data_IF_298891221596
#
_entry.id   IF_298891221596
#
_cell.length_a   1.000
_cell.length_b   1.000
_cell.length_c   1.000
_cell.angle_alpha   90.00
_cell.angle_beta   90.00
_cell.angle_gamma   90.00
#
_symmetry.space_group_name_H-M   'P 1'
#
loop_
_entity.id
_entity.type
_entity.pdbx_description
1 polymer ?
#
# COMPACT_ATOMS: atom_id res chain seq x y z
N UNK A 1 2.44 7.68 0.00
CA UNK A 1 1.90 7.05 -1.69
C UNK A 1 0.43 6.80 -1.55
N UNK A 2 0.30 7.08 -2.05
CA UNK A 2 -1.16 6.77 -2.74
C UNK A 2 -1.42 5.57 -3.47
N UNK A 3 -2.94 5.16 -3.87
CA UNK A 3 -3.43 4.35 -5.03
C UNK A 3 -3.00 4.79 -6.40
N UNK A 4 -3.14 5.96 -6.40
CA UNK A 4 -2.93 6.61 -8.03
C UNK A 4 -1.74 7.47 -7.81
N UNK A 5 -0.71 7.28 -6.89
CA UNK A 5 0.82 7.66 -6.73
C UNK A 5 0.97 7.16 -7.90
N UNK A 6 1.76 8.23 -9.26
CA UNK A 6 2.88 7.49 -10.20
C UNK A 6 3.64 8.49 -10.11
N UNK A 7 4.32 9.47 -10.95
CA UNK A 7 5.22 11.13 -10.83
C UNK A 7 4.61 11.97 -9.83
N UNK A 8 3.03 11.89 -9.79
CA UNK A 8 2.31 12.96 -9.04
C UNK A 8 1.53 11.79 -8.77
N UNK A 9 0.41 11.87 -7.87
CA UNK A 9 -0.83 11.81 -6.83
C UNK A 9 -1.87 12.50 -7.94
N UNK A 10 -2.50 11.23 -8.72
CA UNK A 10 -3.61 11.56 -10.13
C UNK A 10 -5.19 11.76 -9.62
N UNK A 11 -5.39 11.79 -8.00
CA UNK A 11 -6.25 11.89 -7.44
C UNK A 11 -6.56 13.51 -7.92
N UNK A 12 -5.54 14.46 -8.03
CA UNK A 12 -6.40 16.09 -8.26
C UNK A 12 -6.38 15.44 -9.80
N UNK A 13 -6.04 15.05 -10.29
CA UNK A 13 -6.98 15.01 -12.01
C UNK A 13 -7.96 14.61 -11.91
N UNK A 14 -8.60 12.96 -11.16
CA UNK A 14 -9.93 13.19 -11.19
C UNK A 14 -10.97 13.82 -10.10
N UNK A 15 -10.19 14.69 -9.45
CA UNK A 15 -11.05 15.94 -8.82
C UNK A 15 -11.36 17.13 -9.87
N UNK A 16 -10.68 17.47 -10.80
CA UNK A 16 -11.01 18.41 -11.68
C UNK A 16 -11.98 17.86 -12.72
N UNK A 17 -12.08 16.20 -13.25
CA UNK A 17 -13.41 15.91 -13.66
C UNK A 17 -14.62 16.05 -12.83
N UNK A 18 -14.84 16.01 -11.59
CA UNK A 18 -15.76 15.98 -11.19
C UNK A 18 -16.06 17.55 -10.44
N UNK A 19 -15.24 18.54 -10.71
CA UNK A 19 -15.40 20.16 -10.55
C UNK A 19 -16.03 20.27 -11.86
N UNK A 20 -15.39 19.95 -13.43
CA UNK A 20 -15.98 20.01 -14.48
C UNK A 20 -17.45 19.49 -14.55
N UNK A 21 -18.04 18.23 -13.92
CA UNK A 21 -19.44 17.60 -13.61
C UNK A 21 -20.03 18.80 -12.71
N UNK A 22 -19.80 19.08 -11.59
CA UNK A 22 -20.52 20.23 -11.03
C UNK A 22 -21.02 21.45 -11.56
N UNK A 23 -20.03 21.99 -12.56
CA UNK A 23 -20.05 23.34 -13.05
C UNK A 23 -21.41 22.77 -14.09
N UNK A 24 -21.82 21.57 -14.86
CA UNK A 24 -22.50 21.30 -15.61
C UNK A 24 -23.97 21.30 -14.77
N UNK A 25 -23.63 21.11 -13.85
CA UNK A 25 -25.08 21.21 -12.60
C UNK A 25 -25.62 22.52 -12.24
N UNK A 26 -24.14 23.10 -11.74
CA UNK A 26 -24.45 24.52 -11.54
C UNK A 26 -24.94 25.33 -12.25
N UNK A 27 -24.85 24.79 -14.04
CA UNK A 27 -25.22 25.86 -15.00
C UNK A 27 -26.72 25.37 -15.39
N UNK A 28 -27.28 24.27 -14.92
CA UNK A 28 -28.65 23.78 -15.14
C UNK A 28 -29.69 24.56 -13.98
N UNK A 29 -28.89 24.67 -12.83
CA UNK A 29 -29.60 25.57 -11.43
C UNK A 29 -29.72 26.94 -12.10
N UNK A 30 -29.01 27.43 -12.15
CA UNK A 30 -28.64 29.19 -12.47
C UNK A 30 -29.57 29.53 -13.66
N UNK A 31 -29.92 28.75 -15.20
CA UNK A 31 -30.57 28.56 -15.82
C UNK A 31 -32.07 28.29 -15.97
N UNK A 32 -32.38 27.47 -15.04
CA UNK A 32 -33.73 26.95 -15.07
C UNK A 32 -34.63 27.80 -13.87
N UNK A 33 -34.33 29.23 -13.91
CA UNK A 33 -34.84 30.69 -13.99
C UNK A 33 -35.28 30.62 -14.96
N UNK A 34 -35.25 30.74 -16.17
CA UNK A 34 -35.43 30.81 -17.29
C UNK A 34 -36.15 29.81 -18.77
N UNK A 35 -36.07 28.37 -18.11
CA UNK A 35 -37.22 27.31 -18.99
C UNK A 35 -37.12 26.40 -18.09
N UNK A 36 -38.92 25.69 -18.26
CA UNK A 36 -39.41 25.03 -17.11
C UNK A 36 -39.43 23.93 -17.74
N UNK A 37 -38.87 23.06 -18.91
CA UNK A 37 -38.48 21.80 -18.95
C UNK A 37 -36.95 20.95 -18.74
N UNK A 38 -36.38 22.21 -17.79
CA UNK A 38 -35.22 21.39 -17.50
C UNK A 38 -35.14 20.39 -16.10
N UNK A 39 -33.89 19.73 -15.74
CA UNK A 39 -34.01 19.32 -14.48
C UNK A 39 -34.60 19.92 -13.28
N UNK A 40 -35.25 19.28 -12.44
CA UNK A 40 -35.68 20.19 -11.54
C UNK A 40 -34.65 20.86 -10.90
N UNK A 41 -34.47 22.25 -10.24
CA UNK A 41 -33.16 22.88 -9.50
C UNK A 41 -32.31 22.04 -8.16
N UNK A 42 -33.81 21.46 -7.70
CA UNK A 42 -33.68 20.76 -6.57
C UNK A 42 -33.02 19.15 -6.72
N UNK A 43 -33.14 18.80 -7.85
CA UNK A 43 -32.54 17.29 -8.51
C UNK A 43 -30.99 17.57 -8.60
N UNK A 44 -30.97 18.93 -9.60
CA UNK A 44 -29.32 19.41 -10.03
C UNK A 44 -28.56 19.44 -8.04
N UNK A 45 -29.53 20.12 -7.36
CA UNK A 45 -28.75 20.03 -6.13
C UNK A 45 -28.66 18.88 -5.54
N UNK A 46 -29.32 18.25 -5.65
CA UNK A 46 -28.76 16.89 -4.66
C UNK A 46 -27.86 16.01 -5.51
N UNK A 47 -27.54 16.19 -6.87
CA UNK A 47 -26.35 15.47 -7.95
C UNK A 47 -25.31 16.04 -7.49
N UNK A 48 -25.18 17.28 -7.36
CA UNK A 48 -24.02 18.18 -6.57
C UNK A 48 -23.42 17.43 -5.29
N UNK A 49 -24.43 17.27 -4.57
CA UNK A 49 -24.06 16.80 -3.05
C UNK A 49 -23.62 14.95 -2.86
N UNK A 50 -24.77 14.52 -3.99
CA UNK A 50 -23.89 12.94 -4.46
C UNK A 50 -22.19 13.45 -4.75
N UNK A 51 -22.00 13.85 -6.18
CA UNK A 51 -20.30 14.20 -6.33
C UNK A 51 -19.27 14.48 -5.57
N UNK A 52 -19.97 15.64 -4.34
CA UNK A 52 -19.39 15.61 -3.27
C UNK A 52 -19.05 14.70 -2.25
N UNK A 53 -19.61 13.90 -2.06
CA UNK A 53 -19.82 12.36 -1.20
C UNK A 53 -18.70 11.05 -1.99
N UNK A 54 -19.25 10.91 -3.15
CA UNK A 54 -18.76 10.16 -4.44
C UNK A 54 -17.06 10.54 -4.58
N UNK A 55 -17.03 12.17 -4.53
CA UNK A 55 -15.57 12.39 -4.49
C UNK A 55 -14.57 12.00 -3.55
N UNK A 56 -15.50 12.55 -2.26
CA UNK A 56 -14.81 12.23 -0.79
C UNK A 56 -13.82 10.31 -0.36
N UNK A 57 -15.36 9.92 -1.30
CA UNK A 57 -15.25 8.44 -0.93
C UNK A 57 -13.72 7.64 -1.89
N UNK A 58 -14.00 8.02 -2.87
CA UNK A 58 -12.22 7.70 -3.87
C UNK A 58 -10.88 8.49 -3.34
N UNK A 59 -11.43 9.72 -2.48
CA UNK A 59 -10.46 10.23 -2.08
C UNK A 59 -9.72 9.49 -0.53
N UNK A 60 -10.27 9.33 0.05
CA UNK A 60 -10.32 8.53 1.13
C UNK A 60 -10.08 7.04 0.98
N UNK A 61 -10.50 6.50 -0.01
CA UNK A 61 -9.43 4.90 -1.26
C UNK A 61 -8.64 5.47 -1.26
N UNK A 62 -8.03 6.40 -1.49
CA UNK A 62 -7.02 6.82 -2.25
C UNK A 62 -5.54 6.50 -1.46
N UNK A 63 -5.92 6.10 -0.09
CA UNK A 63 -4.99 6.43 1.04
C UNK A 63 -4.29 5.17 1.67
N UNK A 64 -4.86 4.35 1.32
CA UNK A 64 -4.77 3.05 0.61
C UNK A 64 -4.62 1.88 2.32
N UNK A 65 -4.99 3.15 3.45
CA UNK A 65 -5.00 2.44 4.92
C UNK A 65 -6.27 1.39 5.17
N UNK A 66 -7.36 0.97 4.57
CA UNK A 66 -8.12 0.03 4.85
C UNK A 66 -8.11 -0.64 4.01
N UNK A 67 -9.08 -2.14 3.98
CA UNK A 67 -9.33 -3.00 3.09
C UNK A 67 -10.04 -2.98 2.41
N UNK A 68 -10.40 -3.12 1.38
CA UNK A 68 -11.22 -2.32 0.25
C UNK A 68 -12.19 -3.63 -0.08
N UNK A 69 -13.15 -3.60 0.58
CA UNK A 69 -14.48 -4.78 0.18
C UNK A 69 -15.23 -4.46 -1.47
N UNK A 70 -15.63 -5.46 -1.64
CA UNK A 70 -16.39 -5.88 -2.47
C UNK A 70 -17.84 -4.59 -3.20
N UNK A 71 -18.36 -3.95 -1.90
CA UNK A 71 -18.83 -3.84 -2.26
C UNK A 71 -18.66 -1.98 -2.45
N UNK A 72 -17.28 -1.98 -1.86
CA UNK A 72 -16.56 -0.44 -2.07
C UNK A 72 -15.92 -0.58 -4.12
N UNK A 73 -15.69 -1.51 -4.30
CA UNK A 73 -15.09 -1.58 -5.73
C UNK A 73 -16.50 -1.83 -6.70
N UNK A 74 -17.52 -2.11 -6.43
CA UNK A 74 -18.75 -2.08 -7.42
C UNK A 74 -19.21 -0.63 -7.22
N UNK A 75 -19.27 0.21 -5.66
CA UNK A 75 -19.01 1.71 -6.08
C UNK A 75 -18.22 2.16 -6.95
N UNK A 76 -16.92 2.44 -6.67
CA UNK A 76 -16.04 2.42 -7.94
C UNK A 76 -16.81 2.69 -9.15
N UNK A 77 -17.00 1.34 -9.42
CA UNK A 77 -17.13 0.72 -10.84
C UNK A 77 -18.48 1.97 -11.08
N UNK A 78 -19.19 2.03 -10.41
CA UNK A 78 -20.62 2.51 -10.55
C UNK A 78 -20.09 4.39 -10.80
N UNK A 79 -19.47 5.21 -10.31
CA UNK A 79 -18.90 6.29 -9.99
C UNK A 79 -18.20 6.06 -11.61
N UNK A 80 -17.19 5.41 -11.75
CA UNK A 80 -16.45 5.15 -13.32
C UNK A 80 -17.58 5.54 -14.40
N UNK A 81 -18.86 4.71 -14.05
CA UNK A 81 -20.00 4.76 -15.25
C UNK A 81 -20.20 6.39 -15.68
N UNK A 82 -20.37 7.28 -14.59
CA UNK A 82 -20.30 8.63 -14.90
C UNK A 82 -19.76 9.35 -16.04
N UNK A 83 -20.04 10.08 -16.89
CA UNK A 83 -19.57 10.67 -17.98
C UNK A 83 -19.30 12.20 -17.88
N UNK A 84 -18.15 12.46 -18.50
CA UNK A 84 -17.92 14.26 -18.34
C UNK A 84 -17.45 14.53 -20.04
N UNK A 85 -17.66 15.50 -20.07
CA UNK A 85 -17.12 16.17 -21.24
C UNK A 85 -15.99 17.34 -21.28
N UNK A 86 -15.16 16.57 -22.20
CA UNK A 86 -13.80 17.33 -22.29
C UNK A 86 -14.09 18.25 -23.85
N UNK A 87 -14.49 19.46 -23.98
CA UNK A 87 -14.37 19.62 -25.18
C UNK A 87 -15.69 19.08 -25.91
N UNK A 88 -15.24 18.60 -27.20
CA UNK A 88 -15.85 17.85 -28.07
C UNK A 88 -16.16 16.04 -27.31
N UNK A 89 -15.07 15.43 -26.65
CA UNK A 89 -15.50 14.47 -26.18
C UNK A 89 -15.72 13.85 -25.04
N UNK A 90 -16.70 13.06 -25.11
CA UNK A 90 -17.39 12.30 -24.14
C UNK A 90 -16.41 11.66 -23.12
N UNK A 91 -16.10 11.29 -22.41
CA UNK A 91 -15.26 10.24 -21.57
C UNK A 91 -15.83 9.70 -20.34
N UNK A 92 -15.27 8.35 -20.04
CA UNK A 92 -15.67 8.06 -18.97
C UNK A 92 -15.14 8.74 -17.44
N UNK A 93 -16.13 8.94 -16.32
CA UNK A 93 -15.37 9.93 -15.14
C UNK A 93 -13.95 8.92 -14.76
N UNK A 94 -13.66 7.87 -14.82
CA UNK A 94 -12.65 7.20 -14.44
C UNK A 94 -12.26 6.93 -15.09
N UNK A 95 -10.54 6.39 -15.30
CA UNK A 95 -10.15 5.16 -16.44
C UNK A 95 -10.15 3.60 -15.92
N UNK A 96 -9.76 3.07 -16.73
CA UNK A 96 -9.87 2.11 -16.36
C UNK A 96 -8.65 1.45 -15.01
N UNK A 97 -7.07 1.84 -15.46
CA UNK A 97 -6.30 2.02 -14.70
C UNK A 97 -6.46 2.97 -13.77
N UNK A 98 -7.84 3.80 -13.78
CA UNK A 98 -7.87 4.27 -12.38
C UNK A 98 -8.37 3.95 -11.31
N UNK A 99 -9.77 2.76 -11.77
CA UNK A 99 -10.17 1.94 -11.36
C UNK A 99 -9.53 1.01 -10.63
N UNK A 100 -8.68 0.37 -11.91
CA UNK A 100 -7.69 -1.20 -11.34
C UNK A 100 -7.43 -0.55 -9.94
N UNK A 101 -6.32 0.42 -10.26
CA UNK A 101 -5.32 1.07 -8.74
C UNK A 101 -6.44 1.20 -7.24
N UNK A 102 -7.34 1.76 -7.86
CA UNK A 102 -8.48 2.58 -6.17
C UNK A 102 -9.00 1.15 -5.72
N UNK A 103 -8.82 -0.42 -6.83
CA UNK A 103 -9.54 -1.41 -6.77
C UNK A 103 -8.93 -2.39 -5.83
N UNK A 104 -7.44 -1.84 -5.33
CA UNK A 104 -6.24 -3.04 -4.68
C UNK A 104 -6.79 -2.80 -3.34
N UNK A 105 -7.06 -4.82 -2.67
CA UNK A 105 -7.24 -4.79 -1.81
C UNK A 105 -6.79 -4.15 -0.30
N UNK A 106 -5.60 -4.50 -0.46
CA UNK A 106 -4.78 -3.74 0.75
C UNK A 106 -2.94 -2.93 -0.28
N UNK A 107 -2.89 -2.05 1.02
CA UNK A 107 -2.13 -0.92 0.29
C UNK A 107 -2.00 -0.09 -0.95
N UNK A 108 -1.02 -0.07 -1.46
CA UNK A 108 -1.25 1.17 -2.59
C UNK A 108 -0.59 0.81 -3.93
N UNK A 109 0.02 -0.75 -3.93
CA UNK A 109 0.84 -1.23 -5.12
C UNK A 109 -0.06 -2.29 -5.84
N UNK A 110 -0.49 -2.11 -6.64
CA UNK A 110 -0.80 -3.02 -7.65
C UNK A 110 0.23 -4.20 -7.99
N UNK A 111 0.02 -5.07 -8.45
CA UNK A 111 0.27 -6.30 -8.58
C UNK A 111 1.82 -6.76 -9.60
N UNK A 112 1.67 -5.76 -10.62
CA UNK A 112 2.73 -5.64 -11.31
C UNK A 112 3.88 -4.27 -10.58
N UNK A 113 3.47 -3.43 -9.94
CA UNK A 113 4.07 -2.70 -9.36
C UNK A 113 5.02 -3.66 -8.09
N UNK A 114 4.17 -4.55 -7.11
CA UNK A 114 4.51 -5.71 -6.28
C UNK A 114 5.69 -6.61 -6.95
N UNK A 115 5.52 -6.82 -7.97
CA UNK A 115 5.96 -8.11 -8.43
C UNK A 115 7.69 -6.76 -8.97
N UNK A 116 7.72 -5.57 -9.54
CA UNK A 116 8.86 -4.90 -10.01
C UNK A 116 9.48 -4.56 -8.42
N UNK A 117 9.00 -4.61 -7.23
CA UNK A 117 9.52 -4.30 -6.43
C UNK A 117 9.84 -5.91 -5.64
N UNK A 118 9.29 -7.04 -5.93
CA UNK A 118 9.65 -8.16 -5.28
C UNK A 118 11.58 -8.05 -5.60
N UNK A 119 11.15 -8.17 -7.44
CA UNK A 119 12.40 -8.21 -8.04
C UNK A 119 13.80 -7.66 -7.64
N UNK A 120 13.63 -6.63 -6.30
CA UNK A 120 15.07 -6.47 -6.18
C UNK A 120 16.13 -7.34 -5.17
N UNK A 121 15.49 -8.55 -4.87
CA UNK A 121 15.46 -9.72 -4.07
C UNK A 121 16.47 -10.60 -5.02
N UNK A 122 16.03 -11.11 -5.94
CA UNK A 122 15.93 -11.56 -7.44
C UNK A 122 17.38 -11.02 -8.14
N UNK A 123 17.43 -9.69 -7.87
CA UNK A 123 18.31 -8.52 -8.79
C UNK A 123 19.70 -9.08 -7.66
N UNK A 124 19.56 -8.79 -6.70
CA UNK A 124 20.48 -8.74 -5.47
C UNK A 124 21.47 -9.82 -5.58
N UNK A 125 20.28 -11.45 -5.75
CA UNK A 125 21.36 -12.18 -6.04
C UNK A 125 22.27 -12.60 -7.02
N UNK A 126 21.53 -12.09 -8.45
CA UNK A 126 22.31 -11.95 -9.38
C UNK A 126 23.74 -11.62 -9.41
N UNK A 127 23.59 -10.07 -8.54
CA UNK A 127 24.91 -9.71 -8.79
C UNK A 127 25.69 -10.07 -7.39
N UNK A 128 25.53 -10.34 -6.43
CA UNK A 128 26.27 -10.86 -5.43
C UNK A 128 26.56 -12.52 -6.30
N UNK A 129 25.91 -13.77 -6.74
CA UNK A 129 26.43 -14.38 -7.45
C UNK A 129 27.40 -14.53 -8.41
N UNK A 130 28.14 -12.68 -8.95
CA UNK A 130 29.07 -12.60 -9.69
C UNK A 130 30.20 -12.14 -9.03
N UNK A 131 29.88 -12.28 -7.72
CA UNK A 131 31.59 -11.67 -6.86
C UNK A 131 31.70 -12.70 -6.48
N UNK A 132 33.77 -12.10 -6.37
CA UNK A 132 34.18 -13.25 -6.36
C UNK A 132 35.02 -13.23 -4.45
N UNK A 133 33.54 -14.37 -3.96
CA UNK A 133 33.30 -14.28 -2.64
C UNK A 133 34.86 -15.31 -2.47
N UNK A 134 35.50 -15.36 -1.00
CA UNK A 134 36.22 -15.96 -0.02
C UNK A 134 35.17 -17.38 -0.21
N UNK A 135 35.49 -18.34 0.29
CA UNK A 135 34.98 -19.81 0.40
C UNK A 135 34.15 -19.82 2.02
N UNK A 136 34.18 -19.18 3.48
CA UNK A 136 33.21 -18.58 3.80
C UNK A 136 32.16 -17.67 3.97
N UNK A 137 32.56 -17.18 2.84
CA UNK A 137 31.61 -16.00 2.32
C UNK A 137 30.06 -16.36 0.85
N UNK A 138 30.47 -17.82 0.16
CA UNK A 138 30.03 -18.46 -0.92
C UNK A 138 28.44 -18.56 -0.89
N UNK A 139 27.64 -18.64 0.40
CA UNK A 139 26.11 -18.24 0.60
C UNK A 139 25.86 -16.93 1.18
N UNK A 140 26.49 -15.98 0.99
CA UNK A 140 25.88 -14.63 1.12
C UNK A 140 24.96 -14.23 0.25
N UNK A 141 25.00 -14.65 -0.94
CA UNK A 141 24.23 -14.11 -1.95
C UNK A 141 22.63 -15.02 -1.60
N UNK A 142 22.87 -16.27 -1.60
CA UNK A 142 21.39 -16.77 -0.93
C UNK A 142 20.71 -15.96 0.61
N UNK A 143 21.97 -15.72 1.65
CA UNK A 143 20.79 -15.25 2.63
C UNK A 143 20.71 -14.01 2.41
N UNK A 144 21.20 -13.11 1.70
CA UNK A 144 20.46 -11.57 0.94
C UNK A 144 19.26 -12.20 -0.05
N UNK A 145 19.31 -12.71 -0.54
CA UNK A 145 18.36 -12.79 -1.50
C UNK A 145 17.19 -14.16 -0.78
N UNK A 146 17.75 -14.60 0.25
CA UNK A 146 16.35 -14.89 1.58
C UNK A 146 15.74 -14.71 1.92
N UNK A 147 15.82 -13.03 2.39
CA UNK A 147 15.39 -12.75 3.64
C UNK A 147 14.34 -11.71 3.65
N UNK A 148 13.49 -12.31 2.31
CA UNK A 148 11.85 -11.96 1.85
C UNK A 148 11.18 -12.97 1.90
N UNK A 149 11.77 -15.06 1.97
CA UNK A 149 11.50 -15.58 2.61
C UNK A 149 10.44 -15.84 3.78
N UNK A 150 9.54 -16.61 3.85
CA UNK A 150 8.24 -16.92 5.31
C UNK A 150 8.37 -18.11 5.41
N UNK A 151 8.16 -19.14 6.37
CA UNK A 151 8.45 -20.31 6.33
C UNK A 151 7.43 -21.19 6.07
N UNK A 152 6.12 -20.39 5.39
CA UNK A 152 5.03 -21.23 4.95
C UNK A 152 5.02 -21.26 3.80
N UNK A 153 6.02 -20.23 2.93
CA UNK A 153 6.09 -20.21 1.42
C UNK A 153 5.83 -19.35 0.87
N UNK A 154 4.57 -18.38 1.22
CA UNK A 154 4.21 -17.93 0.92
C UNK A 154 5.50 -16.07 0.49
N UNK A 155 6.56 -15.96 0.96
CA UNK A 155 7.50 -14.86 0.34
C UNK A 155 8.07 -15.23 -1.06
N UNK A 156 8.92 -14.50 -1.16
CA UNK A 156 9.54 -14.05 -2.07
C UNK A 156 11.28 -14.36 -2.28
N UNK A 157 11.88 -14.38 -3.27
CA UNK A 157 11.95 -15.07 -4.42
C UNK A 157 11.50 -16.15 -5.14
N UNK A 158 12.01 -16.63 -4.62
CA UNK A 158 11.79 -18.99 -4.69
C UNK A 158 10.41 -19.20 -4.46
N UNK A 159 9.82 -18.89 -3.17
CA UNK A 159 9.05 -19.69 -2.87
C UNK A 159 9.36 -20.42 -1.64
N UNK A 160 10.41 -20.56 -1.00
CA UNK A 160 11.34 -21.39 -0.02
C UNK A 160 10.79 -21.27 0.80
N UNK A 161 10.37 -22.47 1.63
CA UNK A 161 9.51 -23.47 2.78
C UNK A 161 10.56 -23.43 3.97
N UNK A 162 10.02 -23.42 5.34
CA UNK A 162 10.96 -23.25 6.66
C UNK A 162 12.22 -23.99 6.36
N UNK A 163 12.07 -25.66 6.38
CA UNK A 163 13.17 -26.47 5.78
C UNK A 163 14.16 -26.15 4.88
N UNK A 164 13.98 -25.53 3.79
CA UNK A 164 14.76 -24.74 2.84
C UNK A 164 15.55 -23.49 3.06
N UNK A 165 15.37 -23.08 3.92
CA UNK A 165 15.75 -21.90 4.50
C UNK A 165 16.69 -21.73 6.09
N UNK A 166 17.77 -21.34 5.36
CA UNK A 166 19.18 -21.23 6.63
C UNK A 166 18.67 -20.96 7.35
N UNK A 167 19.37 -20.64 8.79
CA UNK A 167 19.13 -20.28 9.84
C UNK A 167 19.67 -18.60 9.19
N UNK A 168 20.45 -18.66 9.04
CA UNK A 168 21.28 -16.94 8.30
C UNK A 168 20.32 -16.51 7.75
N UNK A 169 19.57 -16.95 7.38
CA UNK A 169 18.34 -15.85 6.19
C UNK A 169 17.07 -15.63 7.12
N UNK A 170 17.06 -16.49 7.86
CA UNK A 170 15.82 -16.10 8.89
C UNK A 170 15.91 -15.29 10.13
N UNK A 171 17.70 -15.26 10.37
CA UNK A 171 18.05 -14.12 11.35
C UNK A 171 17.76 -12.35 10.79
N UNK A 172 18.51 -12.59 9.13
CA UNK A 172 18.41 -11.52 8.43
C UNK A 172 16.38 -11.07 8.50
N UNK A 173 15.67 -12.12 7.73
CA UNK A 173 14.60 -11.73 7.77
C UNK A 173 13.68 -11.13 8.83
N UNK A 174 14.33 -11.93 10.30
CA UNK A 174 13.58 -10.85 11.49
C UNK A 174 14.25 -9.84 12.11
N UNK A 175 15.46 -9.31 11.57
CA UNK A 175 15.92 -8.49 12.09
C UNK A 175 15.67 -7.23 11.12
N UNK A 176 15.33 -7.36 9.54
CA UNK A 176 15.01 -6.58 8.83
C UNK A 176 13.56 -6.22 9.03
N UNK A 177 12.69 -6.84 9.27
CA UNK A 177 10.96 -7.19 9.64
C UNK A 177 11.31 -6.16 10.97
N UNK A 178 11.98 -6.16 11.84
CA UNK A 178 12.04 -5.27 13.33
C UNK A 178 12.27 -3.87 12.94
N UNK A 179 13.50 -3.61 12.27
CA UNK A 179 13.96 -2.36 11.89
C UNK A 179 13.21 -1.98 10.92
N UNK A 180 12.14 -2.41 9.59
CA UNK A 180 11.59 -1.71 8.99
C UNK A 180 9.77 -1.18 9.76
N UNK A 181 9.87 -1.90 11.09
CA UNK A 181 8.57 -1.28 11.84
C UNK A 181 8.86 -0.61 12.80
N UNK A 182 9.89 -0.40 13.24
CA UNK A 182 10.57 0.55 14.55
C UNK A 182 10.89 1.95 13.92
N UNK A 183 11.51 1.68 12.09
CA UNK A 183 12.19 3.00 11.39
C UNK A 183 11.11 4.05 11.45
N UNK A 184 11.96 5.19 12.15
CA UNK A 184 11.66 6.90 12.48
C UNK A 184 11.47 7.23 10.81
N UNK A 185 12.14 7.20 10.16
CA UNK A 185 12.49 8.31 9.03
C UNK A 185 11.73 8.00 7.65
N UNK A 186 10.93 7.22 7.72
CA UNK A 186 9.66 6.79 6.19
C UNK A 186 8.89 7.72 6.66
N UNK A 187 9.33 8.53 5.15
CA UNK A 187 8.23 10.24 4.68
C UNK A 187 6.76 9.78 4.91
N UNK A 188 6.50 8.97 4.98
CA UNK A 188 4.90 8.41 4.56
C UNK A 188 4.39 7.92 5.83
N UNK A 189 5.01 7.41 6.55
CA UNK A 189 4.15 6.83 7.76
C UNK A 189 4.67 6.85 9.32
N UNK A 190 4.17 7.28 10.60
CA UNK A 190 4.98 7.54 11.49
C UNK A 190 5.30 5.76 11.94
N UNK A 191 6.63 5.88 12.61
CA UNK A 191 7.14 4.80 13.04
C UNK A 191 6.52 4.27 14.66
N UNK A 192 6.19 2.65 14.23
CA UNK A 192 5.45 1.98 14.84
C UNK A 192 6.01 2.38 16.50
N UNK A 193 5.56 2.14 17.89
CA UNK A 193 5.79 1.77 18.53
C UNK A 193 6.37 0.60 19.18
N UNK A 194 7.39 0.66 20.13
CA UNK A 194 8.16 -0.67 20.48
C UNK A 194 6.93 -1.81 20.47
N UNK A 195 6.14 -1.42 21.33
CA UNK A 195 5.15 -2.44 21.82
C UNK A 195 4.26 -3.06 20.29
N UNK A 196 3.43 -2.21 19.62
CA UNK A 196 2.97 -2.56 17.92
C UNK A 196 3.92 -3.46 17.76
N UNK A 197 5.10 -3.03 17.16
CA UNK A 197 6.41 -3.83 16.70
C UNK A 197 5.95 -5.13 17.09
N UNK A 198 6.63 -5.70 18.70
CA UNK A 198 6.34 -6.91 18.71
C UNK A 198 5.23 -7.43 18.57
N UNK A 199 4.24 -6.82 18.87
CA UNK A 199 2.85 -7.27 18.78
C UNK A 199 2.35 -7.78 17.10
N UNK A 200 3.06 -7.29 16.18
CA UNK A 200 3.04 -7.44 14.79
C UNK A 200 3.93 -8.59 14.49
N UNK A 201 4.90 -8.70 14.98
CA UNK A 201 5.96 -9.93 15.02
C UNK A 201 5.72 -11.11 15.43
N UNK A 202 4.99 -11.10 16.70
CA UNK A 202 4.38 -12.47 17.66
C UNK A 202 2.93 -12.57 16.52
N UNK A 203 2.15 -11.74 15.69
CA UNK A 203 0.87 -12.40 14.80
C UNK A 203 1.89 -13.00 13.60
N UNK A 204 2.70 -12.40 13.39
CA UNK A 204 3.66 -13.36 12.14
C UNK A 204 4.40 -14.52 12.25
N UNK A 205 4.90 -14.86 13.55
CA UNK A 205 4.78 -16.04 14.18
C UNK A 205 4.03 -16.94 14.17
N UNK A 206 2.67 -16.64 14.91
CA UNK A 206 1.41 -17.36 14.11
C UNK A 206 1.00 -17.84 13.42
N UNK A 207 1.02 -16.88 12.43
CA UNK A 207 1.01 -17.17 10.96
C UNK A 207 1.94 -17.70 10.02
N UNK A 208 2.69 -18.66 10.82
CA UNK A 208 3.82 -19.01 10.39
C UNK A 208 4.68 -18.14 9.55
N UNK A 209 4.66 -17.02 9.27
CA UNK A 209 5.69 -16.50 8.12
C UNK A 209 7.55 -15.97 8.80
N UNK A 210 7.16 -15.96 10.63
CA UNK A 210 8.60 -15.91 10.94
C UNK A 210 8.79 -17.18 12.25
N UNK A 211 10.29 -17.35 12.01
CA UNK A 211 10.81 -18.01 12.89
C UNK A 211 10.84 -18.22 14.40
N UNK A 212 9.88 -19.00 15.25
CA UNK A 212 9.34 -19.47 16.61
C UNK A 212 10.56 -18.68 17.84
N UNK A 213 11.25 -20.04 16.80
CA UNK A 213 12.63 -19.86 18.16
C UNK A 213 13.29 -18.99 18.23
N UNK A 214 13.76 -18.22 17.15
CA UNK A 214 14.53 -17.28 16.36
C UNK A 214 13.69 -16.01 17.34
N UNK A 215 12.48 -15.93 17.67
CA UNK A 215 11.67 -15.03 18.08
C UNK A 215 11.70 -15.04 19.23
N UNK A 216 11.49 -16.38 19.84
CA UNK A 216 11.47 -16.42 21.33
C UNK A 216 12.63 -15.91 22.17
N UNK A 217 14.02 -16.29 21.01
CA UNK A 217 15.16 -15.61 22.32
C UNK A 217 16.04 -14.94 21.91
N UNK A 218 15.48 -13.60 20.46
CA UNK A 218 14.94 -12.38 20.60
C UNK A 218 14.60 -11.32 21.39
N UNK A 219 13.51 -11.97 22.08
CA UNK A 219 12.48 -11.57 23.25
C UNK A 219 13.44 -11.97 24.63
N UNK A 220 13.95 -13.36 24.65
CA UNK A 220 14.22 -13.71 25.77
C UNK A 220 15.55 -12.75 26.27
N UNK A 221 16.62 -12.31 25.19
CA UNK A 221 17.76 -12.10 25.38
C UNK A 221 17.39 -10.54 25.14
N UNK A 222 16.34 -10.02 25.25
CA UNK A 222 15.98 -8.45 25.20
C UNK A 222 16.69 -7.80 23.91
N UNK A 223 17.25 -8.32 23.42
CA UNK A 223 17.89 -7.44 21.82
C UNK A 223 16.89 -5.95 21.48
N UNK A 224 15.67 -6.45 21.27
CA UNK A 224 14.80 -5.59 21.01
C UNK A 224 14.60 -3.90 21.73
N UNK A 225 14.97 -4.60 23.41
CA UNK A 225 15.15 -3.36 23.76
C UNK A 225 16.30 -2.46 24.02
N UNK A 226 18.08 -3.80 23.80
CA UNK A 226 19.12 -2.98 23.66
C UNK A 226 18.81 -1.97 22.14
N UNK A 227 18.39 -2.16 20.93
CA UNK A 227 18.16 -1.71 19.93
C UNK A 227 17.40 -0.20 20.63
N UNK A 228 16.34 -0.43 20.76
CA UNK A 228 15.27 0.75 21.28
C UNK A 228 16.15 1.91 22.05
N UNK A 229 16.76 1.41 23.00
CA UNK A 229 17.80 2.13 23.77
C UNK A 229 18.51 3.23 22.82
N UNK A 230 19.42 2.64 21.59
CA UNK A 230 20.25 3.41 20.99
C UNK A 230 19.58 4.01 19.90
N UNK A 231 18.50 3.27 19.28
CA UNK A 231 18.20 3.63 17.96
C UNK A 231 16.37 4.68 17.84
N UNK A 232 16.03 4.02 18.78
CA UNK A 232 14.59 4.66 19.02
C UNK A 232 14.39 5.83 19.67
N UNK A 233 12.88 6.50 19.71
CA UNK A 233 12.80 8.25 20.35
C UNK A 233 12.09 7.89 21.54
N UNK A 234 11.90 8.43 22.33
CA UNK A 234 11.02 8.25 23.88
C UNK A 234 9.78 7.75 23.69
N UNK A 235 9.58 8.31 22.60
CA UNK A 235 7.87 8.23 22.14
C UNK A 235 7.49 6.96 21.60
N UNK A 236 8.46 6.18 21.02
CA UNK A 236 8.61 4.69 20.57
C UNK A 236 8.95 3.95 21.75
N UNK A 237 9.47 4.19 22.61
CA UNK A 237 9.62 3.77 23.47
C UNK A 237 8.38 3.22 24.85
N UNK A 238 7.39 2.22 24.57
CA UNK A 238 6.16 2.41 25.16
C UNK A 238 6.30 0.96 26.14
N UNK A 239 7.19 0.34 26.19
CA UNK A 239 7.30 -1.18 26.71
C UNK A 239 9.17 -0.82 27.45
#
# INVERSE_FOLDING_TARGET
>A
STKLEKVHDRIEEVKTRFELLKREYQLIICQAQNKPDALSPTDAERELKTLDEEFEFLRQLNYGSEFTQDKMIERIRQIAKRQWHSGTQTMPLLTENEIYNLSIRRGTLNDEERDIINNHAAVTYKMLTSLPFPRKLKKIAEYAAAHHEKLDGSGYPLGLKGDQLSLQSRIIALADIFEALTAKDRPYKKGKTLGEALKIMEMMVQDHHLDKNLYDLFIQVKIYRDYALKELTSQQMDV
#
